data_IF_405300046565
#
_entry.id   IF_405300046565
#
_cell.length_a   1.000
_cell.length_b   1.000
_cell.length_c   1.000
_cell.angle_alpha   90.00
_cell.angle_beta   90.00
_cell.angle_gamma   90.00
#
_symmetry.space_group_name_H-M   'P 1'
#
loop_
_entity.id
_entity.type
_entity.pdbx_description
1 polymer ?
#
# COMPACT_ATOMS: atom_id res chain seq x y z
N UNK A 1 -15.42 13.08 2.25
CA UNK A 1 -14.58 12.17 2.24
C UNK A 1 -13.36 12.47 3.30
N UNK A 2 -12.41 13.12 2.84
CA UNK A 2 -11.13 13.63 3.70
C UNK A 2 -11.49 13.82 5.21
N UNK A 3 -12.11 14.77 5.64
CA UNK A 3 -12.55 14.63 7.27
C UNK A 3 -13.22 13.08 8.08
N UNK A 4 -13.72 12.35 6.88
CA UNK A 4 -14.09 11.11 7.66
C UNK A 4 -13.07 10.49 7.79
N UNK A 5 -11.69 10.22 6.81
CA UNK A 5 -10.94 9.89 6.97
C UNK A 5 -9.66 9.98 7.95
N UNK A 6 -9.89 11.34 8.17
CA UNK A 6 -8.97 11.58 9.56
C UNK A 6 -9.71 11.07 10.49
N UNK A 7 -11.34 11.17 10.59
CA UNK A 7 -12.02 10.53 11.83
C UNK A 7 -11.19 9.08 12.41
N UNK A 8 -11.48 8.53 11.14
CA UNK A 8 -11.27 6.93 11.24
C UNK A 8 -9.88 6.72 11.71
N UNK A 9 -8.58 7.46 11.16
CA UNK A 9 -7.21 7.73 11.87
C UNK A 9 -7.49 8.03 13.29
N UNK A 10 -7.67 8.74 13.98
CA UNK A 10 -7.66 9.30 15.09
C UNK A 10 -7.81 7.95 15.87
N UNK A 11 -9.02 7.26 15.29
CA UNK A 11 -9.40 6.06 16.32
C UNK A 11 -8.34 4.34 15.83
N UNK A 12 -7.53 4.48 14.64
CA UNK A 12 -6.96 3.78 14.27
C UNK A 12 -5.43 3.73 15.20
N UNK A 13 -5.25 4.98 15.63
CA UNK A 13 -3.98 5.37 16.57
C UNK A 13 -4.43 4.63 17.77
N UNK A 14 -5.74 4.89 18.13
CA UNK A 14 -5.89 4.37 19.72
C UNK A 14 -6.19 2.69 20.01
N UNK A 15 -6.89 2.72 18.28
CA UNK A 15 -6.95 1.10 18.23
C UNK A 15 -5.55 0.35 18.32
N UNK A 16 -4.13 0.82 17.68
CA UNK A 16 -3.01 0.36 17.22
C UNK A 16 -1.89 -0.02 18.64
N UNK A 17 -2.59 1.39 19.74
CA UNK A 17 -1.92 1.85 20.95
C UNK A 17 -2.67 0.41 21.57
N UNK A 18 -3.33 -0.21 21.52
CA UNK A 18 -4.12 -1.43 22.29
C UNK A 18 -3.87 -2.54 21.79
N UNK A 19 -3.39 -2.61 20.43
CA UNK A 19 -2.79 -4.12 20.26
C UNK A 19 -1.66 -4.86 20.79
N UNK A 20 -2.26 -5.76 21.22
CA UNK A 20 -1.01 -6.46 21.98
C UNK A 20 0.27 -6.91 21.21
N UNK A 21 1.58 -6.47 22.09
CA UNK A 21 2.48 -6.34 21.49
C UNK A 21 3.12 -8.35 20.87
N UNK A 22 2.37 -9.06 21.43
CA UNK A 22 2.81 -10.63 20.83
C UNK A 22 2.09 -11.10 19.66
N UNK A 23 1.29 -10.36 18.99
CA UNK A 23 0.34 -10.42 17.94
C UNK A 23 1.27 -9.71 16.60
N UNK A 24 2.12 -10.33 16.98
CA UNK A 24 3.15 -9.43 15.50
C UNK A 24 2.61 -9.33 14.07
N UNK A 25 2.10 -10.45 13.58
CA UNK A 25 1.56 -10.17 12.50
C UNK A 25 0.19 -9.33 12.30
N UNK A 26 -0.46 -9.31 13.20
CA UNK A 26 -1.82 -8.43 13.51
C UNK A 26 -1.35 -7.47 12.71
N UNK A 27 -0.34 -6.78 14.02
CA UNK A 27 0.25 -5.56 14.28
C UNK A 27 1.19 -5.17 12.74
N UNK A 28 1.55 -6.22 12.04
CA UNK A 28 1.99 -5.80 10.42
C UNK A 28 0.86 -5.16 9.61
N UNK A 29 0.13 -6.46 9.63
CA UNK A 29 -1.19 -5.95 8.37
C UNK A 29 -1.85 -4.75 9.45
N UNK A 30 -2.32 -4.30 10.83
CA UNK A 30 -2.29 -3.34 10.85
C UNK A 30 -1.68 -1.91 10.31
N UNK A 31 -0.58 -2.09 10.55
CA UNK A 31 0.63 -1.08 10.15
C UNK A 31 0.26 -0.43 8.88
N UNK A 32 0.64 -2.01 7.74
CA UNK A 32 0.68 -1.83 6.33
C UNK A 32 -0.97 -1.24 5.95
N UNK A 33 -2.09 -1.40 6.30
CA UNK A 33 -3.11 -0.87 6.19
C UNK A 33 -3.43 0.37 6.49
N UNK A 34 -3.19 0.90 7.43
CA UNK A 34 -2.42 2.32 8.27
C UNK A 34 -2.17 3.12 7.17
N UNK A 35 -0.90 2.63 6.62
CA UNK A 35 -0.08 3.15 5.85
C UNK A 35 -0.40 3.57 4.61
N UNK A 36 -1.28 2.75 3.82
CA UNK A 36 -1.32 2.45 2.74
C UNK A 36 -3.02 3.46 2.54
N UNK A 37 -3.71 3.82 3.69
CA UNK A 37 -4.56 4.55 4.30
C UNK A 37 -4.34 5.65 4.22
N UNK A 38 -3.59 6.31 4.72
CA UNK A 38 -2.71 7.39 5.30
C UNK A 38 -2.08 8.16 3.79
N UNK A 39 -1.27 7.47 3.32
CA UNK A 39 -0.51 7.91 2.01
C UNK A 39 -2.00 8.19 0.94
N UNK A 40 -3.04 7.24 0.70
CA UNK A 40 -3.88 7.59 -0.19
C UNK A 40 -4.67 8.87 0.64
N UNK A 41 -4.34 9.21 1.51
CA UNK A 41 -5.37 10.57 2.22
C UNK A 41 -4.81 12.02 2.18
N UNK A 42 -3.44 11.65 1.81
CA UNK A 42 -2.28 12.58 1.67
C UNK A 42 -2.16 13.02 0.36
N UNK A 43 -2.54 11.96 -0.77
CA UNK A 43 -2.33 12.93 -1.79
C UNK A 43 -3.95 13.20 -2.39
N UNK A 44 -4.96 12.79 -1.99
CA UNK A 44 -6.46 13.18 -1.79
C UNK A 44 -6.27 14.86 -1.47
N UNK A 45 -5.80 14.78 0.10
CA UNK A 45 -5.92 16.19 0.87
C UNK A 45 -5.06 17.15 -0.47
N UNK A 46 -3.78 17.09 -0.60
CA UNK A 46 -3.10 17.51 -1.79
C UNK A 46 -3.90 18.17 -3.00
N UNK A 47 -4.22 16.70 -3.70
CA UNK A 47 -4.64 17.68 -4.73
C UNK A 47 -6.68 18.61 -4.74
N UNK A 48 -6.98 18.12 -3.22
CA UNK A 48 -8.11 19.23 -3.23
C UNK A 48 -7.38 20.67 -2.64
N UNK A 49 -6.42 20.80 -1.96
CA UNK A 49 -5.89 21.99 -1.29
C UNK A 49 -5.17 22.84 -2.15
N UNK A 50 -4.44 22.39 -2.77
CA UNK A 50 -3.24 22.61 -3.57
C UNK A 50 -3.63 22.91 -5.12
N UNK A 51 -3.64 21.76 -5.70
CA UNK A 51 -4.50 21.45 -7.01
C UNK A 51 -5.25 22.51 -7.62
N UNK A 52 -6.41 22.87 -6.77
CA UNK A 52 -7.59 23.36 -7.14
C UNK A 52 -7.34 25.02 -7.28
N UNK A 53 -5.97 25.37 -6.30
CA UNK A 53 -5.82 26.72 -6.66
C UNK A 53 -5.38 27.27 -7.66
N UNK A 54 -4.59 26.66 -8.81
CA UNK A 54 -4.55 27.00 -9.95
C UNK A 54 -5.81 27.49 -10.82
N UNK A 55 -6.94 26.87 -10.27
CA UNK A 55 -8.10 27.50 -11.46
C UNK A 55 -8.53 28.80 -10.36
N UNK A 56 -9.13 28.85 -9.42
CA UNK A 56 -9.51 29.33 -8.43
C UNK A 56 -8.94 31.45 -8.83
N UNK A 57 -7.53 31.18 -8.97
CA UNK A 57 -6.52 32.77 -9.31
C UNK A 57 -7.12 33.14 -10.73
N UNK A 58 -8.00 32.32 -11.49
CA UNK A 58 -8.03 33.11 -13.04
C UNK A 58 -10.08 33.16 -12.62
N UNK A 59 -10.60 33.04 -11.56
CA UNK A 59 -11.72 33.18 -11.90
C UNK A 59 -12.06 35.28 -11.43
N UNK A 60 -11.14 35.80 -11.01
CA UNK A 60 -10.93 37.00 -10.59
C UNK A 60 -11.03 38.11 -11.45
N UNK A 61 -10.82 37.23 -12.79
CA UNK A 61 -10.98 38.20 -14.07
C UNK A 61 -12.03 38.08 -14.66
N UNK A 62 -12.59 39.45 -14.47
CA UNK A 62 -13.94 39.50 -15.39
C UNK A 62 -14.54 38.61 -16.54
N UNK A 63 -15.36 37.46 -16.45
CA UNK A 63 -16.00 36.88 -17.38
C UNK A 63 -16.23 37.65 -19.02
N UNK A 64 -15.69 37.47 -19.88
CA UNK A 64 -15.73 37.91 -21.68
C UNK A 64 -16.92 36.88 -21.32
N UNK A 65 -18.45 37.47 -22.39
CA UNK A 65 -19.45 35.97 -22.54
C UNK A 65 -19.30 34.93 -23.28
N UNK A 66 -18.04 35.32 -23.96
CA UNK A 66 -17.92 33.95 -24.61
C UNK A 66 -17.20 32.73 -23.90
N UNK A 67 -16.44 32.66 -22.40
CA UNK A 67 -15.69 31.62 -21.99
C UNK A 67 -16.67 31.17 -20.58
N UNK A 68 -18.05 30.84 -21.06
CA UNK A 68 -18.98 29.37 -20.60
C UNK A 68 -18.26 28.01 -20.99
N UNK A 69 -17.35 27.22 -21.16
CA UNK A 69 -16.76 26.30 -21.06
C UNK A 69 -15.29 26.06 -20.37
N UNK A 70 -15.51 24.99 -19.50
CA UNK A 70 -14.93 24.69 -18.73
C UNK A 70 -13.30 23.90 -19.07
N UNK A 71 -12.30 24.57 -19.12
CA UNK A 71 -10.94 24.43 -19.39
C UNK A 71 -10.97 22.56 -19.59
N UNK A 72 -10.13 21.93 -20.22
CA UNK A 72 -10.08 21.01 -20.39
C UNK A 72 -9.23 20.53 -19.20
N UNK A 73 -8.38 21.67 -18.55
CA UNK A 73 -7.60 20.89 -17.48
C UNK A 73 -8.45 21.17 -16.20
N UNK A 74 -9.22 21.80 -16.10
CA UNK A 74 -10.39 21.60 -15.04
C UNK A 74 -11.36 20.61 -15.01
N UNK A 75 -11.42 19.77 -16.61
CA UNK A 75 -12.10 18.42 -16.04
C UNK A 75 -11.42 17.27 -16.43
N UNK A 76 -10.08 17.40 -16.60
CA UNK A 76 -9.08 16.52 -16.16
C UNK A 76 -8.49 16.59 -14.75
N UNK A 77 -8.88 17.57 -13.78
CA UNK A 77 -8.60 17.75 -12.25
C UNK A 77 -9.51 17.08 -11.98
N UNK A 78 -10.96 17.25 -12.01
CA UNK A 78 -12.39 16.88 -11.29
C UNK A 78 -11.72 15.41 -11.72
N UNK A 79 -11.46 14.66 -12.93
CA UNK A 79 -11.54 13.31 -13.17
C UNK A 79 -10.75 12.53 -12.01
N UNK A 80 -9.46 13.40 -11.91
CA UNK A 80 -8.38 13.05 -10.45
C UNK A 80 -8.54 12.97 -9.38
N UNK A 81 -9.59 14.18 -9.14
CA UNK A 81 -10.20 14.22 -7.68
C UNK A 81 -10.95 13.38 -7.58
N UNK A 82 -11.92 12.79 -8.45
CA UNK A 82 -12.79 11.70 -8.08
C UNK A 82 -12.44 10.40 -8.39
N UNK A 83 -10.99 10.04 -8.90
CA UNK A 83 -10.45 9.00 -8.99
C UNK A 83 -9.66 8.67 -7.65
N UNK A 84 -8.98 9.76 -7.39
CA UNK A 84 -8.16 9.62 -5.79
C UNK A 84 -9.38 9.59 -4.65
N UNK A 85 -10.52 9.88 -4.71
CA UNK A 85 -11.67 10.02 -3.95
C UNK A 85 -12.38 8.57 -3.12
N UNK A 86 -12.31 7.93 -4.98
CA UNK A 86 -12.41 6.71 -4.62
C UNK A 86 -11.49 5.78 -4.10
N UNK A 87 -10.16 5.62 -4.52
CA UNK A 87 -8.95 4.61 -4.46
C UNK A 87 -9.13 4.91 -2.50
N UNK A 88 -9.12 6.40 -2.25
CA UNK A 88 -8.86 6.59 -0.87
C UNK A 88 -10.17 6.08 -0.01
N UNK A 89 -11.10 6.55 -0.39
CA UNK A 89 -12.59 5.37 -0.08
C UNK A 89 -12.04 4.04 0.55
N UNK A 90 -12.01 3.32 -0.81
CA UNK A 90 -11.53 2.06 -0.85
C UNK A 90 -10.65 1.22 0.48
N UNK A 91 -9.18 2.23 0.17
CA UNK A 91 -8.11 2.04 1.62
C UNK A 91 -8.60 2.45 2.61
N UNK A 92 -9.69 3.06 3.36
CA UNK A 92 -10.62 2.63 4.43
C UNK A 92 -11.59 1.87 4.92
N UNK A 93 -12.60 1.63 3.63
CA UNK A 93 -12.90 0.54 3.68
C UNK A 93 -12.14 -0.62 4.30
N UNK A 94 -11.34 -1.12 3.47
CA UNK A 94 -10.25 -2.02 3.69
C UNK A 94 -9.84 -1.93 4.86
N UNK A 95 -9.04 -0.71 5.37
CA UNK A 95 -8.58 -0.77 7.05
C UNK A 95 -10.04 -1.00 8.17
N UNK A 96 -10.93 -0.39 7.88
CA UNK A 96 -12.29 -0.49 8.78
C UNK A 96 -12.56 -2.28 8.70
N UNK A 97 -12.86 -2.89 7.40
CA UNK A 97 -13.41 -4.04 7.49
C UNK A 97 -12.62 -5.14 7.95
N UNK A 98 -10.70 -4.94 8.14
CA UNK A 98 -9.72 -5.45 8.54
C UNK A 98 -10.17 -5.29 10.30
N UNK A 99 -10.30 -4.34 10.37
CA UNK A 99 -10.82 -3.74 12.05
C UNK A 99 -11.61 -4.10 12.47
N UNK A 100 -13.12 -4.39 11.96
CA UNK A 100 -13.95 -4.93 12.44
C UNK A 100 -14.12 -6.49 12.98
N UNK A 101 -13.43 -6.88 11.67
CA UNK A 101 -12.91 -8.51 11.46
C UNK A 101 -11.72 -9.18 12.68
N UNK A 102 -11.74 -7.72 13.61
CA UNK A 102 -10.35 -7.94 14.55
C UNK A 102 -9.43 -8.77 13.82
N UNK A 103 -8.23 -8.33 12.56
CA UNK A 103 -7.69 -8.41 11.73
C UNK A 103 -7.15 -10.32 11.68
N UNK A 104 -8.38 -10.74 11.66
CA UNK A 104 -8.20 -12.53 12.09
C UNK A 104 -8.05 -12.97 10.76
N UNK A 105 -7.90 -12.15 9.18
CA UNK A 105 -7.21 -12.54 8.08
C UNK A 105 -5.66 -13.24 8.05
N UNK A 106 -5.39 -12.76 9.04
CA UNK A 106 -3.55 -13.28 9.60
C UNK A 106 -4.02 -14.52 9.89
N UNK A 107 -4.70 -15.19 10.99
CA UNK A 107 -4.96 -16.63 11.57
C UNK A 107 -5.22 -17.43 10.86
N UNK A 108 -5.88 -17.19 9.19
CA UNK A 108 -6.11 -18.60 8.40
C UNK A 108 -4.46 -18.56 8.13
N UNK A 109 -4.02 -17.27 7.45
CA UNK A 109 -2.38 -17.89 7.01
C UNK A 109 -1.46 -18.35 8.06
N UNK A 110 -1.31 -18.15 9.27
CA UNK A 110 -0.74 -18.73 10.59
C UNK A 110 -1.36 -20.17 10.50
N UNK A 111 -2.43 -20.61 10.48
CA UNK A 111 -2.85 -21.97 10.84
C UNK A 111 -2.65 -23.14 9.80
N UNK A 112 -2.47 -21.98 8.43
CA UNK A 112 -2.38 -22.65 7.14
C UNK A 112 -0.55 -23.42 7.37
N UNK A 113 0.16 -22.49 7.69
CA UNK A 113 1.49 -22.50 7.74
C UNK A 113 1.85 -23.80 8.97
N UNK A 114 0.71 -23.87 10.41
CA UNK A 114 1.30 -24.88 11.13
C UNK A 114 0.92 -26.22 10.66
N UNK A 115 -0.35 -26.20 9.84
CA UNK A 115 -0.93 -27.39 9.07
C UNK A 115 -0.10 -27.77 8.29
N UNK A 116 1.27 -27.18 7.39
CA UNK A 116 2.35 -27.38 6.46
C UNK A 116 3.66 -27.94 7.23
N UNK A 117 3.67 -27.61 8.60
CA UNK A 117 4.47 -27.89 9.10
C UNK A 117 4.03 -29.28 10.09
N UNK A 118 3.15 -29.60 10.84
CA UNK A 118 2.13 -31.25 11.02
C UNK A 118 3.02 -31.83 9.65
N UNK A 119 2.51 -31.40 8.27
CA UNK A 119 2.67 -32.62 7.13
C UNK A 119 3.84 -32.58 7.40
N UNK A 120 4.37 -31.52 6.83
CA UNK A 120 6.31 -31.49 6.93
C UNK A 120 7.02 -32.43 7.69
N UNK A 121 6.60 -32.46 8.92
CA UNK A 121 7.26 -33.31 10.54
C UNK A 121 6.67 -34.80 9.98
N UNK A 122 5.31 -35.41 9.66
CA UNK A 122 4.89 -36.50 9.47
C UNK A 122 5.75 -37.05 8.26
N UNK A 123 6.11 -36.24 7.10
CA UNK A 123 7.10 -36.79 5.89
C UNK A 123 8.61 -36.70 6.36
N UNK A 124 8.91 -36.57 7.78
CA UNK A 124 10.59 -36.46 7.81
C UNK A 124 11.53 -35.10 7.37
N UNK A 125 11.09 -33.72 6.94
CA UNK A 125 11.41 -32.49 6.71
C UNK A 125 11.99 -31.87 7.35
N UNK A 126 13.06 -32.40 8.02
CA UNK A 126 13.72 -31.91 9.55
C UNK A 126 14.41 -30.10 9.30
N UNK A 127 13.70 -29.76 8.52
CA UNK A 127 14.23 -28.19 8.32
C UNK A 127 13.26 -27.08 7.87
N UNK A 128 12.16 -26.68 8.43
CA UNK A 128 10.75 -25.38 7.91
C UNK A 128 11.78 -24.13 8.39
N UNK A 129 12.28 -23.95 8.65
CA UNK A 129 13.05 -22.63 9.21
C UNK A 129 13.24 -21.75 7.56
N UNK A 130 13.01 -22.82 6.30
CA UNK A 130 13.23 -22.02 5.57
C UNK A 130 12.22 -21.62 4.31
N UNK A 131 10.93 -21.86 5.06
CA UNK A 131 9.35 -21.56 4.18
C UNK A 131 8.98 -20.03 5.30
N UNK A 132 9.43 -19.57 6.26
CA UNK A 132 9.11 -18.49 6.87
C UNK A 132 9.41 -17.40 6.16
N UNK A 133 10.86 -17.65 5.59
CA UNK A 133 11.23 -16.27 4.98
C UNK A 133 11.11 -16.36 3.45
N UNK A 134 10.32 -15.93 2.41
CA UNK A 134 10.20 -15.79 1.44
C UNK A 134 11.31 -15.39 0.57
N UNK A 135 12.08 -16.32 -0.13
CA UNK A 135 13.38 -15.95 -0.93
C UNK A 135 14.46 -14.75 -0.45
N UNK A 136 15.23 -15.23 0.60
CA UNK A 136 16.36 -14.53 0.69
C UNK A 136 17.60 -15.60 0.44
N UNK A 137 17.80 -15.47 -1.08
CA UNK A 137 19.08 -16.03 -1.48
C UNK A 137 20.48 -15.92 -0.25
N UNK A 138 21.27 -16.45 -0.22
CA UNK A 138 22.28 -17.04 0.84
C UNK A 138 23.40 -16.87 -0.55
N UNK A 139 24.47 -16.09 -0.26
CA UNK A 139 25.84 -15.75 -0.92
C UNK A 139 26.64 -17.11 -0.24
N UNK A 140 27.51 -17.00 -0.86
CA UNK A 140 28.66 -18.40 -0.13
C UNK A 140 29.48 -18.00 1.27
N UNK A 141 29.36 -16.68 1.32
CA UNK A 141 29.86 -16.30 2.46
C UNK A 141 28.69 -15.97 3.80
N UNK A 142 27.36 -16.64 3.90
CA UNK A 142 26.67 -16.24 4.83
C UNK A 142 26.32 -15.15 5.15
N UNK A 143 25.94 -13.60 4.13
CA UNK A 143 25.87 -12.43 4.57
C UNK A 143 24.41 -12.63 4.32
N UNK A 144 23.52 -11.96 5.07
CA UNK A 144 21.94 -12.00 4.28
C UNK A 144 22.49 -10.25 3.68
N UNK A 145 21.93 -10.24 2.56
CA UNK A 145 21.56 -8.96 1.93
C UNK A 145 20.33 -8.87 1.43
N UNK A 146 19.57 -7.80 1.89
CA UNK A 146 17.77 -7.64 1.82
C UNK A 146 17.66 -6.86 0.79
N UNK A 147 18.50 -7.04 -0.43
CA UNK A 147 18.78 -6.07 -1.84
C UNK A 147 17.71 -6.43 -2.69
N UNK A 148 16.51 -5.55 -2.79
CA UNK A 148 15.54 -5.82 -3.47
C UNK A 148 15.50 -4.46 -4.58
N UNK A 149 15.06 -4.50 -5.49
CA UNK A 149 14.24 -3.86 -6.52
C UNK A 149 13.14 -3.36 -6.89
N UNK A 150 12.02 -2.22 -6.79
CA UNK A 150 11.10 -1.85 -7.14
C UNK A 150 10.96 -1.71 -8.35
N UNK A 151 9.80 -1.99 -8.76
CA UNK A 151 9.85 -1.98 -10.46
C UNK A 151 8.99 -0.77 -10.75
N UNK A 152 9.51 0.20 -11.57
CA UNK A 152 8.90 1.56 -11.73
C UNK A 152 7.70 1.66 -12.12
N UNK A 153 7.20 0.38 -12.72
CA UNK A 153 5.77 0.60 -13.63
C UNK A 153 4.64 0.39 -12.27
N UNK A 154 4.62 -0.33 -11.87
CA UNK A 154 4.05 -1.57 -10.77
C UNK A 154 4.61 -1.09 -9.56
N UNK A 155 5.51 -0.95 -9.04
CA UNK A 155 5.95 -0.95 -7.85
C UNK A 155 6.10 -2.18 -6.57
N UNK A 156 6.14 -3.19 -7.40
CA UNK A 156 6.41 -4.66 -6.82
C UNK A 156 7.80 -4.71 -6.42
N UNK A 157 7.93 -4.98 -5.30
CA UNK A 157 9.01 -5.62 -4.91
C UNK A 157 9.70 -6.75 -5.62
N UNK A 158 10.78 -7.13 -6.20
CA UNK A 158 11.59 -7.93 -6.81
C UNK A 158 12.69 -8.06 -6.44
N UNK A 159 13.15 -9.62 -6.22
CA UNK A 159 14.72 -10.06 -6.09
C UNK A 159 15.63 -9.73 -6.84
N UNK A 160 16.73 -8.86 -6.39
CA UNK A 160 18.14 -8.49 -6.83
C UNK A 160 18.02 -9.16 -8.33
N UNK A 161 18.11 -10.36 -8.24
CA UNK A 161 18.57 -11.50 -9.27
C UNK A 161 17.72 -11.80 -10.59
N UNK A 162 16.23 -10.97 -9.99
CA UNK A 162 15.61 -10.95 -11.10
C UNK A 162 15.61 -10.01 -12.39
N UNK A 163 15.50 -10.39 -13.66
CA UNK A 163 16.48 -8.95 -14.47
C UNK A 163 15.19 -8.98 -15.10
N UNK A 164 13.82 -9.12 -14.54
CA UNK A 164 12.20 -8.72 -14.94
C UNK A 164 11.69 -8.49 -14.16
N UNK A 165 9.98 -7.78 -13.99
CA UNK A 165 9.34 -7.68 -12.77
C UNK A 165 8.32 -8.76 -12.83
N UNK A 166 8.21 -9.81 -11.27
CA UNK A 166 7.26 -11.08 -11.77
C UNK A 166 5.85 -10.26 -11.70
N UNK A 167 5.33 -9.54 -11.88
CA UNK A 167 4.11 -9.04 -11.59
C UNK A 167 3.66 -8.25 -13.06
N UNK A 168 4.60 -7.68 -13.61
CA UNK A 168 3.90 -6.93 -14.54
C UNK A 168 5.01 -6.98 -15.58
N UNK A 169 6.13 -7.83 -15.69
CA UNK A 169 7.01 -8.57 -16.85
C UNK A 169 7.83 -7.42 -17.11
N UNK A 170 7.66 -6.35 -16.92
CA UNK A 170 8.94 -5.08 -17.10
C UNK A 170 10.44 -5.43 -16.44
N UNK A 171 11.28 -5.19 -17.67
CA UNK A 171 13.00 -5.41 -17.63
C UNK A 171 13.54 -4.75 -16.39
N UNK A 172 14.25 -4.99 -15.54
CA UNK A 172 15.33 -4.47 -14.86
C UNK A 172 15.64 -3.05 -15.24
N UNK A 173 15.64 -1.89 -14.47
CA UNK A 173 16.81 -0.78 -15.24
C UNK A 173 17.91 -1.08 -14.98
N UNK A 174 18.56 -0.60 -15.64
CA UNK A 174 20.10 -0.70 -15.93
C UNK A 174 20.66 0.44 -14.54
N UNK A 175 19.83 1.16 -13.92
CA UNK A 175 20.05 2.01 -12.90
C UNK A 175 20.07 1.81 -11.79
N UNK A 176 19.77 0.18 -11.58
CA UNK A 176 19.70 -0.30 -10.28
C UNK A 176 20.54 -1.68 -10.10
N UNK A 177 21.46 -1.95 -11.29
CA UNK A 177 22.25 -2.96 -11.23
C UNK A 177 23.82 -2.21 -10.36
N UNK A 178 24.12 -3.11 -9.22
CA UNK A 178 25.17 -2.72 -8.66
C UNK A 178 25.17 -3.79 -7.55
#
# INVERSE_FOLDING_TARGET
QIVECRRVLKWTYAYGYYLPENEHTKKQLFEYLQGEAESGLERLHQCAEQEIQVFLRDINVAPSADDVRPSKEFIDFRSKLAGLTIVTRDYFENLVRALENGLCDVEALENGLSDVEELALENGLSNVEALENGLSDVDDNGIITDDHWFCEQCTFANVVSATACRMCNQQRPWSQES
#
